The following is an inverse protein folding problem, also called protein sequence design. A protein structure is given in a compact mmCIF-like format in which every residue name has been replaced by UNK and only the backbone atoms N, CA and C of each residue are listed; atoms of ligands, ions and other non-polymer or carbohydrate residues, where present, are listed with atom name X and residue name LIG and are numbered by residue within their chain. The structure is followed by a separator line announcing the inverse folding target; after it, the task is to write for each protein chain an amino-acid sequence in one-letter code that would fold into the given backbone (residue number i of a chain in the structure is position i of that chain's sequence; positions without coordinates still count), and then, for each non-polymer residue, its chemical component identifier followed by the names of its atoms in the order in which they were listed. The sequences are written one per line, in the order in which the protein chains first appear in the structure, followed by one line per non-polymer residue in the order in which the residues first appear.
data_IF_297228651820
#
_entry.id   IF_297228651820
#
_cell.length_a   1.000
_cell.length_b   1.000
_cell.length_c   1.000
_cell.angle_alpha   90.00
_cell.angle_beta   90.00
_cell.angle_gamma   90.00
#
_symmetry.space_group_name_H-M   'P 1'
#
loop_
_entity.id
_entity.type
_entity.pdbx_description
1 polymer ?
#
# COMPACT_ATOMS: atom_id res chain seq x y z
N UNK A 1 8.16 -18.79 -24.66
CA UNK A 1 7.26 -20.18 -24.10
C UNK A 1 7.17 -19.28 -22.92
N UNK A 2 5.89 -19.37 -22.58
CA UNK A 2 5.05 -18.89 -21.50
C UNK A 2 5.91 -19.59 -20.11
N UNK A 3 5.84 -18.92 -18.96
CA UNK A 3 5.86 -19.50 -17.68
C UNK A 3 4.77 -20.14 -17.39
N UNK A 4 5.17 -21.56 -16.57
CA UNK A 4 3.63 -22.62 -16.45
C UNK A 4 2.74 -22.16 -15.58
N UNK A 5 2.68 -21.19 -14.50
CA UNK A 5 2.47 -20.37 -13.86
C UNK A 5 1.12 -19.79 -14.15
N UNK A 6 1.70 -19.13 -15.44
CA UNK A 6 0.83 -18.25 -16.57
C UNK A 6 0.13 -18.55 -17.29
N UNK A 7 0.64 -19.84 -17.67
CA UNK A 7 -0.35 -20.66 -18.78
C UNK A 7 -1.34 -21.25 -18.24
N UNK A 8 -0.97 -21.49 -17.00
CA UNK A 8 -2.08 -22.58 -16.04
C UNK A 8 -3.36 -21.14 -15.50
N UNK A 9 -2.79 -20.16 -15.38
CA UNK A 9 -3.89 -18.89 -15.17
C UNK A 9 -4.89 -18.67 -16.10
N UNK A 10 -4.15 -18.88 -17.73
CA UNK A 10 -4.90 -18.54 -18.92
C UNK A 10 -5.61 -19.81 -19.05
N UNK A 11 -5.40 -21.05 -18.54
CA UNK A 11 -6.30 -22.30 -18.99
C UNK A 11 -7.53 -22.28 -18.24
N UNK A 12 -7.05 -21.59 -16.65
CA UNK A 12 -8.05 -21.71 -15.46
C UNK A 12 -9.03 -20.61 -16.13
N UNK A 13 -8.81 -19.45 -16.29
CA UNK A 13 -9.68 -18.45 -17.03
C UNK A 13 -10.83 -18.62 -18.44
N UNK A 14 -9.77 -19.40 -19.46
CA UNK A 14 -10.76 -19.82 -20.72
C UNK A 14 -11.75 -21.27 -20.41
N UNK A 15 -11.30 -21.84 -19.15
CA UNK A 15 -12.92 -22.90 -18.81
C UNK A 15 -13.62 -22.04 -17.41
N UNK A 16 -13.40 -20.93 -17.75
CA UNK A 16 -14.90 -19.98 -17.07
C UNK A 16 -15.87 -20.10 -18.43
N UNK A 17 -17.34 -20.09 -17.75
CA UNK A 17 -18.49 -20.32 -18.50
C UNK A 17 -18.99 -19.58 -19.26
N UNK A 18 -18.60 -18.67 -18.48
CA UNK A 18 -18.90 -16.48 -19.57
C UNK A 18 -18.06 -16.34 -20.28
N UNK A 19 -16.69 -16.89 -20.34
CA UNK A 19 -15.98 -16.76 -22.21
C UNK A 19 -16.55 -17.61 -23.18
N UNK A 20 -16.65 -16.17 -24.39
CA UNK A 20 -16.32 -17.31 -25.22
C UNK A 20 -14.95 -17.86 -26.15
N UNK A 21 -14.90 -18.41 -26.71
CA UNK A 21 -13.84 -18.96 -27.39
C UNK A 21 -13.18 -17.89 -28.00
N UNK A 22 -13.82 -17.00 -28.82
CA UNK A 22 -12.55 -15.85 -29.50
C UNK A 22 -12.13 -15.03 -27.99
N UNK A 23 -13.00 -14.28 -27.05
CA UNK A 23 -12.39 -14.12 -25.81
C UNK A 23 -11.23 -14.48 -25.30
N UNK A 24 -11.52 -15.77 -25.29
CA UNK A 24 -10.25 -16.44 -24.66
C UNK A 24 -8.91 -16.77 -25.41
N UNK A 25 -9.34 -16.75 -26.86
CA UNK A 25 -7.96 -16.56 -27.59
C UNK A 25 -6.93 -15.11 -27.63
N UNK A 26 -8.21 -13.81 -27.65
CA UNK A 26 -7.68 -12.85 -27.17
C UNK A 26 -6.72 -12.53 -25.78
N UNK A 27 -7.58 -12.89 -24.51
CA UNK A 27 -7.01 -12.54 -23.23
C UNK A 27 -5.44 -13.37 -23.59
N UNK A 28 -5.53 -14.62 -24.13
CA UNK A 28 -4.14 -15.14 -24.35
C UNK A 28 -3.21 -14.39 -25.30
N UNK A 29 -3.22 -13.76 -26.56
CA UNK A 29 -3.03 -13.17 -27.08
C UNK A 29 -2.15 -11.70 -26.20
N UNK A 30 -3.34 -11.40 -25.76
CA UNK A 30 -2.34 -10.29 -25.07
C UNK A 30 -1.91 -10.65 -24.03
N UNK A 31 -1.55 -11.43 -23.19
CA UNK A 31 -0.51 -12.00 -22.54
C UNK A 31 0.90 -12.35 -23.48
N UNK A 32 0.35 -13.20 -24.05
CA UNK A 32 1.63 -13.76 -25.10
C UNK A 32 2.35 -12.62 -26.01
N UNK A 33 1.77 -12.17 -26.61
CA UNK A 33 2.48 -11.04 -27.25
C UNK A 33 3.28 -9.49 -26.61
N UNK A 34 2.80 -9.94 -25.64
CA UNK A 34 3.68 -8.79 -24.63
C UNK A 34 4.66 -9.52 -23.72
N UNK A 35 5.88 -9.58 -24.07
CA UNK A 35 6.83 -10.09 -23.44
C UNK A 35 7.44 -9.44 -21.91
N UNK A 36 7.31 -7.99 -21.87
CA UNK A 36 7.34 -7.02 -20.53
C UNK A 36 6.30 -7.66 -19.53
N UNK A 37 4.62 -7.70 -20.11
CA UNK A 37 3.33 -8.36 -18.96
C UNK A 37 4.09 -9.63 -18.84
N UNK A 38 4.43 -10.14 -20.04
CA UNK A 38 4.67 -11.98 -18.98
C UNK A 38 5.78 -12.03 -17.75
N UNK A 39 7.06 -10.93 -17.91
CA UNK A 39 8.03 -10.11 -17.08
C UNK A 39 7.75 -10.20 -16.02
N UNK A 40 6.41 -8.68 -15.78
CA UNK A 40 6.38 -8.55 -14.71
C UNK A 40 4.93 -9.25 -13.71
N UNK A 41 4.17 -10.12 -14.75
CA UNK A 41 3.58 -10.95 -13.51
C UNK A 41 4.07 -12.25 -13.11
N UNK A 42 5.22 -12.57 -14.08
CA UNK A 42 6.09 -13.38 -13.41
C UNK A 42 6.85 -13.07 -12.08
N UNK A 43 7.01 -12.29 -12.03
CA UNK A 43 7.53 -11.49 -10.96
C UNK A 43 6.26 -11.22 -9.95
N UNK A 44 5.47 -10.49 -10.00
CA UNK A 44 4.12 -10.75 -9.21
C UNK A 44 3.88 -12.10 -8.47
N UNK A 45 3.85 -13.10 -9.31
CA UNK A 45 4.09 -14.77 -8.88
C UNK A 45 5.23 -14.97 -8.10
N UNK A 46 6.42 -14.87 -8.51
CA UNK A 46 7.47 -14.57 -7.51
C UNK A 46 7.53 -14.64 -6.12
N UNK A 47 6.40 -13.87 -6.19
CA UNK A 47 6.40 -12.51 -4.25
C UNK A 47 5.25 -13.15 -3.98
N UNK A 48 4.59 -13.93 -4.54
CA UNK A 48 3.41 -14.48 -4.19
C UNK A 48 1.89 -13.59 -4.15
N UNK A 49 2.37 -12.57 -4.76
CA UNK A 49 1.19 -12.02 -4.94
C UNK A 49 0.21 -11.97 -6.12
N UNK A 50 0.37 -13.00 -7.17
CA UNK A 50 -0.54 -12.79 -7.83
C UNK A 50 -0.92 -14.53 -8.59
N UNK A 51 -2.17 -15.23 -8.38
CA UNK A 51 -2.33 -16.32 -8.90
C UNK A 51 -3.66 -16.55 -9.91
N UNK A 52 -4.54 -15.82 -9.78
CA UNK A 52 -5.54 -15.46 -10.57
C UNK A 52 -5.98 -14.79 -12.06
N UNK A 53 -7.01 -14.96 -12.62
CA UNK A 53 -7.56 -14.07 -13.59
C UNK A 53 -8.86 -14.25 -13.41
N UNK A 54 -9.72 -13.52 -13.55
CA UNK A 54 -10.81 -13.34 -13.78
C UNK A 54 -11.49 -12.49 -14.29
N UNK A 55 -13.30 -12.98 -15.00
CA UNK A 55 -13.55 -11.84 -15.31
C UNK A 55 -15.03 -11.53 -14.71
N UNK A 56 -15.23 -10.11 -14.65
CA UNK A 56 -16.47 -10.04 -13.89
C UNK A 56 -17.04 -8.73 -14.27
N UNK A 57 -18.16 -8.68 -14.03
CA UNK A 57 -18.67 -7.28 -14.62
C UNK A 57 -18.97 -6.32 -13.08
N UNK A 58 -17.97 -5.36 -13.24
CA UNK A 58 -17.81 -4.43 -12.30
C UNK A 58 -18.09 -3.16 -12.72
N UNK A 59 -19.39 -2.38 -12.93
CA UNK A 59 -19.37 -1.04 -12.89
C UNK A 59 -18.46 -0.03 -12.58
N UNK A 60 -18.27 1.17 -13.04
CA UNK A 60 -16.92 2.09 -12.52
C UNK A 60 -16.00 1.65 -13.26
N UNK A 61 -15.39 1.07 -13.51
CA UNK A 61 -13.57 0.43 -13.38
C UNK A 61 -13.82 -0.45 -14.43
N UNK A 62 -11.84 -0.41 -15.16
CA UNK A 62 -11.90 -1.47 -16.15
C UNK A 62 -11.46 -2.59 -15.51
N UNK A 63 -10.77 -2.98 -14.62
CA UNK A 63 -10.07 -4.08 -14.01
C UNK A 63 -9.94 -3.37 -12.38
N UNK A 64 -9.93 -5.11 -11.75
CA UNK A 64 -9.23 -4.50 -9.96
C UNK A 64 -8.46 -5.75 -10.15
N UNK A 65 -7.78 -5.31 -9.30
CA UNK A 65 -6.43 -6.17 -8.30
C UNK A 65 -7.41 -6.59 -7.09
N UNK A 66 -7.36 -7.66 -6.17
CA UNK A 66 -7.70 -8.27 -5.14
C UNK A 66 -6.31 -8.86 -4.35
N UNK A 67 -6.06 -8.53 -3.61
CA UNK A 67 -4.90 -8.90 -3.15
C UNK A 67 -5.07 -10.17 -2.09
N UNK A 68 -6.44 -10.77 -1.51
CA UNK A 68 -6.35 -11.79 -0.28
C UNK A 68 -6.97 -12.62 -1.01
N UNK A 69 -7.40 -12.80 -2.71
CA UNK A 69 -7.30 -13.47 -3.50
C UNK A 69 -6.73 -13.78 -4.54
N UNK A 70 -5.40 -12.81 -4.63
CA UNK A 70 -4.51 -12.54 -5.71
C UNK A 70 -4.85 -12.43 -7.03
N UNK A 71 -5.83 -12.05 -7.21
CA UNK A 71 -6.84 -12.04 -8.28
C UNK A 71 -6.78 -11.10 -9.11
N UNK A 72 -6.88 -11.09 -10.05
CA UNK A 72 -6.98 -10.11 -11.53
C UNK A 72 -7.78 -9.94 -11.70
N UNK A 73 -9.34 -9.16 -11.40
CA UNK A 73 -10.28 -8.98 -12.37
C UNK A 73 -10.70 -8.36 -13.41
N UNK A 74 -10.85 -8.41 -14.60
CA UNK A 74 -11.32 -7.66 -16.17
C UNK A 74 -12.35 -7.73 -15.71
N UNK A 75 -13.13 -6.36 -16.08
CA UNK A 75 -14.20 -6.06 -17.09
C UNK A 75 -14.52 -6.36 -18.29
N UNK A 76 -15.70 -7.66 -17.94
CA UNK A 76 -16.44 -8.37 -19.23
C UNK A 76 -16.58 -7.47 -20.66
N UNK A 77 -16.73 -5.71 -20.19
CA UNK A 77 -17.21 -4.70 -21.25
C UNK A 77 -16.13 -4.63 -22.26
N UNK A 78 -14.62 -4.99 -21.90
CA UNK A 78 -13.69 -4.71 -22.93
C UNK A 78 -13.81 -5.85 -24.02
N UNK A 79 -14.51 -6.77 -23.82
CA UNK A 79 -15.03 -8.16 -24.38
C UNK A 79 -15.75 -7.68 -25.77
N UNK A 80 -16.16 -6.54 -25.45
CA UNK A 80 -17.62 -5.72 -26.42
C UNK A 80 -16.94 -4.96 -27.25
N UNK A 81 -15.88 -4.40 -27.54
CA UNK A 81 -14.87 -3.51 -28.19
C UNK A 81 -15.08 -4.48 -29.61
N UNK A 82 -15.47 -3.46 -30.13
CA UNK A 82 -15.55 -3.85 -32.05
C UNK A 82 -14.21 -4.14 -32.88
N UNK A 83 -13.40 -3.43 -32.19
CA UNK A 83 -11.56 -3.47 -33.14
C UNK A 83 -10.79 -4.80 -32.24
N UNK A 84 -11.28 -5.71 -32.74
CA UNK A 84 -9.89 -6.47 -32.14
C UNK A 84 -8.57 -6.45 -31.83
N UNK A 85 -8.22 -5.70 -32.86
CA UNK A 85 -6.93 -4.81 -32.20
C UNK A 85 -6.85 -4.25 -30.65
N UNK A 86 -7.86 -3.02 -30.89
CA UNK A 86 -8.12 -2.13 -29.73
C UNK A 86 -8.21 -3.16 -28.44
N UNK A 87 -9.13 -4.22 -28.42
CA UNK A 87 -9.63 -5.05 -27.29
C UNK A 87 -8.40 -5.51 -27.00
N UNK A 88 -7.47 -6.08 -27.70
CA UNK A 88 -6.41 -6.79 -27.06
C UNK A 88 -5.37 -5.79 -26.92
N UNK A 89 -5.20 -4.39 -27.26
CA UNK A 89 -4.12 -3.76 -26.24
C UNK A 89 -5.05 -3.12 -25.14
N UNK A 90 -6.21 -3.21 -25.15
CA UNK A 90 -7.13 -2.54 -23.64
C UNK A 90 -6.73 -4.06 -22.99
N UNK A 91 -6.90 -5.10 -23.20
CA UNK A 91 -6.61 -6.39 -22.51
C UNK A 91 -5.33 -6.18 -22.16
N UNK A 92 -4.43 -5.78 -22.71
CA UNK A 92 -2.90 -5.91 -22.18
C UNK A 92 -2.91 -4.38 -21.44
N UNK A 93 -3.70 -3.55 -21.69
CA UNK A 93 -3.17 -2.57 -20.42
C UNK A 93 -3.74 -2.47 -19.09
N UNK A 94 -4.92 -3.39 -18.90
CA UNK A 94 -5.64 -3.68 -17.95
C UNK A 94 -4.78 -4.72 -17.09
N UNK A 95 -4.47 -5.66 -17.81
CA UNK A 95 -3.71 -6.31 -17.19
C UNK A 95 -2.59 -6.17 -16.78
N UNK A 96 -1.73 -5.41 -17.61
CA UNK A 96 -0.18 -4.36 -16.99
C UNK A 96 -0.71 -3.71 -15.74
N UNK A 97 -1.85 -2.83 -15.60
CA UNK A 97 -2.59 -2.12 -14.60
C UNK A 97 -2.56 -2.66 -13.07
N UNK A 98 -3.42 -3.79 -13.43
CA UNK A 98 -3.63 -4.70 -12.30
C UNK A 98 -2.55 -6.07 -11.48
N UNK A 99 -1.25 -6.01 -12.82
CA UNK A 99 -0.76 -6.91 -12.17
C UNK A 99 0.79 -5.56 -11.66
N UNK A 100 0.56 -4.15 -11.78
CA UNK A 100 1.48 -3.54 -11.46
C UNK A 100 0.92 -3.21 -9.92
N UNK A 101 -0.35 -3.17 -9.88
CA UNK A 101 -0.66 -3.22 -8.41
C UNK A 101 -0.75 -4.23 -7.55
N UNK A 102 -0.70 -5.56 -7.88
CA UNK A 102 -0.11 -6.84 -7.61
C UNK A 102 1.18 -6.91 -6.70
N UNK A 103 2.49 -6.18 -7.76
CA UNK A 103 3.54 -5.82 -7.11
C UNK A 103 3.82 -4.82 -6.56
N UNK A 104 2.57 -4.06 -6.13
CA UNK A 104 2.48 -2.96 -4.59
C UNK A 104 2.13 -3.64 -3.76
N UNK A 105 1.49 -4.97 -3.77
CA UNK A 105 0.53 -5.22 -2.99
C UNK A 105 1.03 -5.34 -1.07
N UNK A 106 1.81 -5.81 -1.05
CA UNK A 106 2.73 -5.57 0.22
C UNK A 106 2.69 -3.90 0.87
N UNK A 107 3.43 -3.27 -0.34
CA UNK A 107 3.53 -1.63 0.09
C UNK A 107 1.80 -1.29 0.10
N UNK A 108 1.11 -1.65 -0.52
CA UNK A 108 -0.16 -1.29 -0.13
C UNK A 108 -0.54 -1.44 1.52
N UNK A 109 -0.53 -2.82 1.78
CA UNK A 109 -0.74 -3.31 2.81
C UNK A 109 -0.37 -2.75 4.30
N UNK A 110 1.04 -2.36 4.08
CA UNK A 110 1.91 -1.30 5.00
C UNK A 110 1.25 0.22 5.41
N UNK A 111 0.77 0.70 4.08
CA UNK A 111 0.48 2.00 4.07
C UNK A 111 -0.83 2.07 4.28
N UNK A 112 -2.03 0.91 4.53
CA UNK A 112 -3.16 1.24 5.22
C UNK A 112 -3.09 0.87 6.42
N UNK A 113 -1.94 -0.21 6.80
CA UNK A 113 -1.86 -0.70 8.32
C UNK A 113 -1.50 0.26 8.81
N UNK A 114 -0.72 1.17 8.32
CA UNK A 114 0.11 2.26 9.07
C UNK A 114 -0.84 3.80 9.16
N UNK A 115 -1.87 3.49 8.31
CA UNK A 115 -3.19 4.35 8.71
C UNK A 115 -3.65 4.69 9.83
N UNK A 116 -4.41 3.28 9.75
CA UNK A 116 -5.32 2.74 10.82
C UNK A 116 -4.49 2.84 12.19
N UNK A 117 -3.47 2.38 12.54
CA UNK A 117 -2.13 2.38 13.63
C UNK A 117 -2.36 3.51 13.90
N UNK A 118 -1.63 4.46 13.07
CA UNK A 118 -1.37 6.00 13.15
C UNK A 118 -2.53 7.02 13.76
N UNK A 119 -3.88 6.28 13.49
CA UNK A 119 -5.19 6.92 13.97
C UNK A 119 -5.79 6.57 15.28
N UNK A 120 -5.64 5.22 15.10
CA UNK A 120 -5.63 4.42 17.13
C UNK A 120 -4.67 5.25 17.82
N UNK A 121 -3.28 5.41 17.51
CA UNK A 121 -2.39 6.22 18.43
C UNK A 121 -2.87 7.76 18.98
N UNK A 122 -3.06 8.82 17.55
CA UNK A 122 -3.90 9.95 17.57
C UNK A 122 -5.08 9.77 18.44
N UNK A 123 -5.85 8.95 18.26
CA UNK A 123 -6.97 9.14 18.84
C UNK A 123 -6.95 8.71 20.40
N UNK A 124 -6.34 7.95 20.70
CA UNK A 124 -5.65 7.21 22.28
C UNK A 124 -4.84 8.49 23.32
N UNK A 125 -4.18 9.09 22.12
CA UNK A 125 -3.55 10.29 23.09
C UNK A 125 -3.92 11.53 23.14
N UNK A 126 -5.03 11.84 22.08
CA UNK A 126 -6.50 12.94 21.90
C UNK A 126 -7.20 12.89 23.62
N UNK A 127 -7.32 11.61 23.83
CA UNK A 127 -8.50 11.08 24.66
C UNK A 127 -7.45 11.28 26.24
N UNK A 128 -5.93 11.01 26.00
CA UNK A 128 -5.30 11.11 27.08
C UNK A 128 -5.13 12.76 27.33
N UNK A 129 -5.16 13.34 26.52
CA UNK A 129 -5.19 14.97 26.75
C UNK A 129 -6.50 15.50 26.93
N UNK A 130 -7.35 15.01 26.72
CA UNK A 130 -8.59 15.73 27.08
C UNK A 130 -8.83 16.97 25.68
N UNK A 131 -8.50 15.95 24.45
CA UNK A 131 -8.70 16.86 23.29
C UNK A 131 -10.26 16.27 23.31
N UNK A 132 -10.69 17.95 21.99
CA UNK A 132 -11.98 17.34 21.82
C UNK A 132 -12.13 16.97 20.31
N UNK A 133 -10.86 17.09 19.40
CA UNK A 133 -10.67 16.98 18.05
C UNK A 133 -9.13 16.54 17.87
N UNK A 134 -8.79 15.76 17.02
CA UNK A 134 -7.44 15.13 16.65
C UNK A 134 -7.48 15.26 14.89
N UNK A 135 -6.42 16.00 14.53
CA UNK A 135 -6.11 16.34 12.95
C UNK A 135 -5.26 15.21 12.78
N UNK A 136 -5.58 14.47 11.86
CA UNK A 136 -5.80 13.57 11.17
C UNK A 136 -5.43 13.91 9.81
N UNK A 137 -5.32 15.07 9.21
CA UNK A 137 -5.18 15.48 7.95
C UNK A 137 -3.63 15.56 7.22
N UNK A 138 -2.46 14.91 7.81
CA UNK A 138 -1.45 14.39 8.03
C UNK A 138 -1.04 13.45 7.72
N UNK A 139 -1.45 12.55 8.35
CA UNK A 139 -2.28 10.82 8.19
C UNK A 139 -2.50 10.39 6.61
N UNK A 140 -3.74 11.46 6.49
CA UNK A 140 -4.26 11.06 5.24
C UNK A 140 -3.67 11.41 4.27
N UNK A 141 -2.95 12.64 4.08
CA UNK A 141 -2.02 13.05 3.17
C UNK A 141 -1.34 11.93 2.50
N UNK A 142 -0.25 11.38 4.06
CA UNK A 142 0.71 10.63 3.60
C UNK A 142 0.39 9.61 2.84
N UNK A 143 -1.11 8.73 2.92
CA UNK A 143 -1.71 7.60 2.45
C UNK A 143 -1.81 8.14 1.16
N UNK A 144 -2.69 9.05 0.62
CA UNK A 144 -2.97 9.09 0.00
C UNK A 144 -1.60 9.76 -1.54
N UNK A 145 -0.64 10.05 -0.63
CA UNK A 145 0.67 10.10 -1.61
C UNK A 145 1.27 8.84 -2.31
N UNK A 146 1.08 7.44 -1.22
CA UNK A 146 1.54 6.19 -1.76
C UNK A 146 0.33 5.50 -2.13
N UNK A 147 -0.87 6.15 -2.19
CA UNK A 147 -1.94 5.58 -3.33
C UNK A 147 -1.75 6.34 -4.82
N UNK A 148 -1.27 7.71 -4.70
CA UNK A 148 -0.87 8.32 -6.24
C UNK A 148 0.47 7.52 -6.70
N UNK A 149 1.07 7.45 -6.18
CA UNK A 149 2.70 6.58 -6.05
C UNK A 149 2.18 4.94 -6.96
N UNK A 150 0.69 4.22 -6.16
CA UNK A 150 0.73 3.04 -6.64
C UNK A 150 -0.31 2.92 -7.86
N UNK A 151 -0.98 4.45 -8.06
CA UNK A 151 -1.40 4.34 -9.48
C UNK A 151 -0.73 4.44 -10.22
N UNK A 152 0.42 5.27 -10.09
CA UNK A 152 1.24 5.61 -10.82
C UNK A 152 2.46 4.96 -11.75
N UNK A 153 2.30 3.58 -10.65
CA UNK A 153 3.37 2.82 -11.19
C UNK A 153 2.48 1.45 -11.78
N UNK A 154 1.46 1.19 -11.28
CA UNK A 154 0.48 0.39 -12.29
C UNK A 154 0.17 1.15 -13.72
N UNK A 155 0.02 2.51 -13.57
CA UNK A 155 -0.35 2.49 -15.11
C UNK A 155 1.19 2.77 -15.86
N UNK A 156 1.98 3.26 -15.29
CA UNK A 156 3.34 2.87 -16.06
C UNK A 156 3.62 1.61 -16.61
N UNK A 157 3.35 0.47 -15.63
CA UNK A 157 3.07 -1.09 -16.02
C UNK A 157 2.08 -1.40 -17.03
N UNK A 158 1.26 -0.58 -16.94
CA UNK A 158 -0.09 -0.87 -18.28
C UNK A 158 0.35 0.01 -19.09
N UNK A 159 0.58 0.99 -19.86
CA UNK A 159 1.73 1.41 -20.71
C UNK A 159 3.17 0.70 -21.36
N UNK A 160 3.39 0.43 -20.34
CA UNK A 160 5.20 -0.44 -20.88
C UNK A 160 4.68 -1.77 -21.74
N UNK A 161 3.80 -2.36 -20.91
CA UNK A 161 2.85 -3.54 -21.39
C UNK A 161 2.18 -3.41 -22.52
N UNK A 162 1.39 -2.74 -22.91
CA UNK A 162 0.92 -2.26 -24.43
C UNK A 162 1.93 -2.01 -25.40
N UNK A 163 3.04 -0.84 -24.81
CA UNK A 163 4.64 -0.91 -25.98
C UNK A 163 4.88 -2.25 -25.86
N UNK A 164 5.07 -2.43 -25.27
CA UNK A 164 6.05 -3.98 -25.59
C UNK A 164 5.28 -5.15 -25.92
N UNK A 165 4.09 -4.82 -26.21
CA UNK A 165 3.14 -5.31 -27.23
C UNK A 165 2.83 -5.38 -28.70
N UNK A 166 2.95 -3.85 -29.04
CA UNK A 166 3.00 -3.36 -30.05
C UNK A 166 4.03 -2.92 -31.09
N UNK A 167 5.58 -3.31 -30.28
CA UNK A 167 6.85 -3.52 -30.79
C UNK A 167 7.29 -4.94 -30.55
N UNK A 168 6.47 -5.92 -30.07
CA UNK A 168 6.77 -7.58 -30.70
C UNK A 168 6.26 -7.53 -31.94
N UNK A 169 4.65 -7.09 -32.20
CA UNK A 169 4.58 -7.38 -33.39
C UNK A 169 4.99 -6.96 -34.45
N UNK A 170 5.77 -5.53 -34.54
CA UNK A 170 6.62 -4.76 -35.51
C UNK A 170 7.46 -4.21 -34.48
N UNK A 171 8.35 -4.55 -34.94
CA UNK A 171 9.38 -3.45 -33.99
C UNK A 171 9.88 -2.38 -35.30
N UNK A 172 9.44 -2.23 -35.96
CA UNK A 172 9.54 -0.72 -36.85
C UNK A 172 8.49 0.10 -36.45
N UNK A 173 7.18 -0.54 -35.88
CA UNK A 173 6.13 0.32 -35.40
C UNK A 173 6.88 2.10 -35.24
N UNK A 174 6.17 3.34 -36.07
CA UNK A 174 6.53 4.51 -35.37
C UNK A 174 6.24 4.87 -34.59
N UNK A 175 6.66 5.86 -33.83
CA UNK A 175 6.10 6.50 -32.96
C UNK A 175 4.79 6.92 -32.95
N UNK A 176 4.40 7.51 -33.76
CA UNK A 176 3.02 7.93 -34.04
C UNK A 176 2.00 6.59 -33.91
N UNK A 177 2.20 5.58 -34.84
CA UNK A 177 1.40 4.30 -34.50
C UNK A 177 1.09 4.06 -33.15
N UNK A 178 2.72 4.09 -32.69
CA UNK A 178 2.30 3.34 -30.73
C UNK A 178 1.22 4.39 -29.66
N UNK A 179 1.82 5.75 -30.23
CA UNK A 179 0.69 6.53 -29.25
C UNK A 179 -0.86 5.94 -30.27
N UNK A 180 -0.95 6.28 -30.92
CA UNK A 180 -2.04 5.96 -31.09
C UNK A 180 -2.87 4.49 -30.71
N UNK A 181 -1.92 3.66 -30.59
CA UNK A 181 -2.40 2.39 -29.65
C UNK A 181 -2.19 2.14 -28.56
N UNK A 182 -1.69 3.17 -27.43
CA UNK A 182 -1.89 3.61 -26.50
C UNK A 182 -2.57 4.59 -26.00
N UNK A 183 -3.45 5.73 -27.02
CA UNK A 183 -4.63 6.27 -26.90
C UNK A 183 -5.49 6.06 -26.32
N UNK A 184 -6.24 5.00 -26.56
CA UNK A 184 -7.05 4.17 -26.07
C UNK A 184 -7.56 3.71 -24.93
N UNK A 185 -6.11 3.62 -24.50
CA UNK A 185 -5.79 2.10 -23.38
C UNK A 185 -5.29 3.24 -21.78
N UNK A 186 -4.99 4.02 -22.24
CA UNK A 186 -4.64 5.04 -20.73
C UNK A 186 -4.84 6.53 -20.95
N UNK A 187 -5.10 7.59 -19.48
CA UNK A 187 -5.16 8.77 -19.79
C UNK A 187 -3.94 9.90 -19.81
N UNK A 188 -2.74 9.12 -20.02
CA UNK A 188 -1.71 9.67 -19.92
C UNK A 188 -0.68 9.85 -21.66
N UNK A 189 -1.90 9.42 -22.83
CA UNK A 189 -1.56 9.81 -24.48
C UNK A 189 -3.00 10.50 -24.51
N UNK A 190 -3.43 11.15 -25.31
CA UNK A 190 -3.91 12.20 -25.62
C UNK A 190 -3.71 12.59 -27.21
N UNK A 191 -4.57 12.17 -27.91
CA UNK A 191 -4.82 12.37 -29.20
C UNK A 191 -3.75 12.28 -30.27
N UNK A 192 -2.64 11.44 -29.84
CA UNK A 192 -1.76 10.88 -29.91
C UNK A 192 -0.55 11.17 -29.46
N UNK A 193 -0.51 12.23 -28.36
CA UNK A 193 0.48 12.92 -27.88
C UNK A 193 0.67 12.08 -26.22
N UNK A 194 2.03 12.07 -25.58
CA UNK A 194 2.37 11.71 -24.41
C UNK A 194 1.78 12.59 -23.15
N UNK A 195 1.80 12.73 -22.68
CA UNK A 195 1.49 13.50 -21.17
C UNK A 195 2.59 14.02 -21.11
N UNK A 196 2.81 15.49 -20.60
CA UNK A 196 4.36 16.12 -20.15
C UNK A 196 4.33 15.45 -19.12
N UNK A 197 6.12 15.28 -19.44
CA UNK A 197 6.77 14.96 -17.94
C UNK A 197 7.17 13.27 -18.38
N UNK A 198 6.38 12.91 -19.23
CA UNK A 198 6.38 11.52 -19.97
C UNK A 198 7.78 10.77 -21.04
N UNK A 199 8.69 10.28 -20.58
CA UNK A 199 10.06 10.08 -21.79
C UNK A 199 9.42 8.70 -21.69
N UNK A 200 9.84 8.03 -22.84
CA UNK A 200 10.14 6.34 -23.68
C UNK A 200 11.68 6.49 -23.98
N UNK A 201 12.00 5.22 -23.98
CA UNK A 201 13.01 4.84 -24.76
C UNK A 201 12.33 4.21 -26.10
N UNK A 202 13.62 4.17 -27.00
CA UNK A 202 13.59 3.41 -28.23
C UNK A 202 12.24 2.36 -28.64
N UNK A 203 12.29 1.53 -27.74
CA UNK A 203 10.94 0.18 -27.40
C UNK A 203 9.80 1.01 -26.62
N UNK A 204 9.76 2.39 -26.77
CA UNK A 204 8.33 2.81 -26.22
C UNK A 204 8.21 2.69 -24.41
N UNK A 205 9.30 2.06 -23.73
CA UNK A 205 9.48 1.64 -22.29
C UNK A 205 10.04 2.67 -21.14
N UNK A 206 8.98 3.13 -20.80
CA UNK A 206 9.30 4.48 -19.17
C UNK A 206 10.58 3.50 -18.34
N UNK A 207 11.01 3.94 -17.48
CA UNK A 207 12.65 3.20 -16.71
C UNK A 207 12.20 4.27 -15.37
N UNK A 208 11.94 3.41 -14.21
CA UNK A 208 11.89 3.89 -12.37
C UNK A 208 13.16 4.10 -12.22
N UNK A 209 14.60 3.50 -13.12
CA UNK A 209 15.99 3.68 -12.38
C UNK A 209 15.81 2.76 -10.91
N UNK A 210 14.73 1.91 -11.15
CA UNK A 210 14.42 0.77 -9.43
C UNK A 210 14.04 1.96 -8.87
N UNK A 211 13.17 3.04 -8.53
CA UNK A 211 12.66 3.66 -7.70
C UNK A 211 11.66 4.29 -7.73
N UNK A 212 10.44 4.23 -6.74
CA UNK A 212 9.33 4.54 -6.72
C UNK A 212 9.19 6.19 -6.90
N UNK A 213 10.44 6.16 -6.30
CA UNK A 213 10.37 8.34 -6.05
C UNK A 213 10.63 8.88 -7.55
N UNK A 214 10.86 7.96 -8.71
CA UNK A 214 11.36 8.49 -9.96
C UNK A 214 10.74 9.49 -10.61
N UNK A 215 11.30 10.13 -11.67
CA UNK A 215 10.60 11.28 -12.22
C UNK A 215 9.89 10.49 -13.26
N UNK A 216 9.82 9.58 -13.69
CA UNK A 216 9.00 8.92 -14.45
C UNK A 216 7.74 8.39 -13.68
N UNK A 217 7.06 7.90 -12.61
CA UNK A 217 6.53 7.75 -11.67
C UNK A 217 5.52 9.51 -11.33
N UNK A 218 6.50 10.06 -11.03
CA UNK A 218 5.74 11.32 -10.65
C UNK A 218 5.19 11.61 -11.93
N UNK A 219 5.72 12.21 -13.41
CA UNK A 219 4.79 12.60 -14.66
C UNK A 219 3.98 11.54 -15.36
N UNK A 220 3.47 10.06 -15.19
CA UNK A 220 2.45 9.49 -15.29
C UNK A 220 1.38 9.52 -13.90
N UNK A 221 1.75 9.82 -12.36
CA UNK A 221 1.00 10.20 -11.41
C UNK A 221 0.00 11.69 -12.12
N UNK A 222 0.52 12.71 -12.85
CA UNK A 222 0.16 13.68 -12.98
C UNK A 222 -1.22 13.28 -14.17
N UNK A 223 -1.01 12.70 -14.58
CA UNK A 223 -2.46 12.36 -15.49
C UNK A 223 -3.48 10.99 -15.43
N UNK A 224 -2.94 10.27 -15.15
CA UNK A 224 -3.15 9.19 -14.03
C UNK A 224 -3.97 9.48 -12.88
N UNK A 225 -3.41 10.04 -11.77
CA UNK A 225 -4.24 10.50 -10.68
C UNK A 225 -4.58 11.57 -10.17
N UNK A 226 -3.75 12.99 -10.47
CA UNK A 226 -3.82 13.93 -10.68
C UNK A 226 -5.53 14.65 -11.32
N UNK A 227 -5.22 14.22 -12.60
CA UNK A 227 -6.41 14.96 -13.60
C UNK A 227 -7.30 13.95 -14.29
N UNK A 228 -7.41 12.78 -13.30
CA UNK A 228 -7.95 11.39 -13.27
C UNK A 228 -9.57 12.41 -13.66
N UNK A 229 -10.25 11.20 -14.41
CA UNK A 229 -11.71 11.13 -14.87
C UNK A 229 -12.54 11.08 -13.34
N UNK A 230 -14.02 11.58 -13.27
CA UNK A 230 -14.47 11.17 -12.68
C UNK A 230 -15.84 10.05 -13.02
N UNK A 231 -15.13 8.84 -12.72
CA UNK A 231 -15.81 7.66 -13.45
C UNK A 231 -15.40 6.58 -11.98
N UNK A 232 -14.47 6.53 -10.84
CA UNK A 232 -14.46 5.67 -10.09
C UNK A 232 -15.38 5.70 -8.31
N UNK A 233 -15.20 5.15 -8.23
CA UNK A 233 -15.94 5.16 -6.21
C UNK A 233 -18.14 4.59 -6.61
N UNK A 234 -18.21 4.38 -6.20
CA UNK A 234 -19.62 3.44 -5.91
C UNK A 234 -20.60 4.27 -6.42
N UNK A 235 -20.89 5.59 -6.59
CA UNK A 235 -21.66 6.29 -7.89
C UNK A 235 -21.12 6.23 -9.07
N UNK A 236 -19.71 6.19 -9.62
CA UNK A 236 -19.26 6.79 -10.88
C UNK A 236 -18.92 7.72 -10.89
N UNK A 237 -18.14 8.78 -9.78
CA UNK A 237 -18.58 10.27 -10.18
C UNK A 237 -17.42 10.82 -9.23
N UNK A 238 -16.19 9.71 -8.64
CA UNK A 238 -15.21 10.09 -8.17
C UNK A 238 -14.11 9.95 -8.88
N UNK A 239 -13.02 11.42 -8.62
CA UNK A 239 -11.93 10.82 -9.18
C UNK A 239 -10.78 9.98 -7.94
N UNK A 240 -9.38 9.99 -8.25
CA UNK A 240 -9.13 8.84 -7.41
C UNK A 240 -8.68 9.28 -6.00
N UNK A 241 -8.51 11.01 -6.16
CA UNK A 241 -8.16 11.35 -4.62
C UNK A 241 -9.16 11.16 -3.85
N UNK A 242 -10.73 11.41 -4.00
CA UNK A 242 -12.03 10.95 -3.48
C UNK A 242 -12.38 9.69 -3.17
N UNK A 243 -11.35 8.94 -3.74
CA UNK A 243 -12.07 7.30 -3.81
C UNK A 243 -10.91 7.21 -2.63
N UNK A 244 -9.94 7.81 -2.82
CA UNK A 244 -8.77 7.26 -1.75
C UNK A 244 -9.00 7.44 -0.41
N UNK A 245 -9.59 8.69 -0.41
CA UNK A 245 -10.24 9.57 0.82
C UNK A 245 -11.16 9.15 1.41
N UNK A 246 -12.21 7.91 0.67
CA UNK A 246 -13.27 7.40 1.00
C UNK A 246 -12.59 6.41 1.96
N UNK A 247 -11.68 5.75 2.35
CA UNK A 247 -11.03 4.53 2.82
C UNK A 247 -10.54 5.18 3.69
N UNK A 248 -9.83 6.10 3.83
CA UNK A 248 -9.41 7.13 5.38
C UNK A 248 -10.49 7.52 5.83
N UNK A 249 -11.82 7.93 5.46
CA UNK A 249 -12.67 7.92 6.71
C UNK A 249 -13.07 6.23 6.90
N UNK A 250 -13.13 5.60 6.11
CA UNK A 250 -13.79 4.15 6.37
C UNK A 250 -12.86 3.85 7.83
N UNK A 251 -11.24 3.80 7.84
CA UNK A 251 -10.32 2.86 8.49
C UNK A 251 -10.80 4.48 10.01
N UNK A 252 -10.66 5.56 9.41
CA UNK A 252 -11.13 6.34 10.76
C UNK A 252 -12.22 5.93 11.75
N UNK A 253 -13.37 5.89 11.03
CA UNK A 253 -14.34 5.28 11.55
C UNK A 253 -14.56 4.12 12.35
N UNK A 254 -13.49 2.73 11.48
CA UNK A 254 -13.22 1.57 11.87
C UNK A 254 -12.61 1.57 13.40
N UNK A 255 -11.83 1.84 13.58
CA UNK A 255 -10.92 2.39 14.52
C UNK A 255 -11.31 2.88 15.97
N UNK A 256 -12.59 5.06 15.37
CA UNK A 256 -12.85 4.90 16.30
C UNK A 256 -14.03 3.79 17.12
N UNK A 257 -14.82 3.34 16.25
CA UNK A 257 -15.47 2.57 17.11
C UNK A 257 -15.28 1.21 17.82
N UNK A 258 -14.03 0.35 17.33
CA UNK A 258 -13.17 -0.32 17.90
C UNK A 258 -13.07 0.35 19.66
N UNK A 259 -12.39 1.94 19.53
CA UNK A 259 -12.19 2.01 20.66
C UNK A 259 -13.29 2.50 21.45
N UNK A 260 -14.33 3.13 21.23
CA UNK A 260 -15.34 3.50 21.82
C UNK A 260 -15.78 1.75 22.25
N UNK A 261 -15.84 0.70 21.65
CA UNK A 261 -16.42 -0.53 22.36
C UNK A 261 -15.62 -0.72 23.53
N UNK A 262 -14.30 -0.50 23.35
CA UNK A 262 -12.84 -1.30 24.40
C UNK A 262 -13.03 -0.39 25.83
N UNK A 263 -13.25 0.59 25.67
CA UNK A 263 -13.43 2.06 26.43
C UNK A 263 -14.83 2.69 27.20
N UNK A 264 -15.07 3.09 28.62
CA UNK A 264 -15.63 4.44 29.01
C UNK A 264 -16.18 5.39 28.44
N UNK A 265 -13.96 5.81 28.27
CA UNK A 265 -13.44 6.90 28.16
C UNK A 265 -14.19 7.64 26.71
N UNK A 266 -13.96 8.69 26.87
CA UNK A 266 -14.38 9.82 25.72
C UNK A 266 -13.57 9.77 24.65
N UNK A 267 -13.85 9.34 23.38
CA UNK A 267 -12.60 9.53 22.11
C UNK A 267 -12.80 10.67 21.88
N UNK A 268 -11.78 11.38 21.30
CA UNK A 268 -11.89 12.83 20.41
C UNK A 268 -12.73 12.17 19.25
N UNK A 269 -13.15 13.40 18.53
CA UNK A 269 -13.59 13.97 16.99
C UNK A 269 -12.61 13.54 15.86
N UNK A 270 -12.31 12.71 15.24
CA UNK A 270 -11.51 13.22 14.14
C UNK A 270 -11.40 14.31 13.17
N UNK A 271 -10.12 15.04 12.82
CA UNK A 271 -10.28 16.36 12.24
C UNK A 271 -9.82 16.26 11.01
N UNK A 272 -10.13 16.65 9.79
CA UNK A 272 -9.75 16.45 8.58
C UNK A 272 -10.07 18.35 7.75
N UNK A 273 -9.16 18.65 7.53
CA UNK A 273 -8.95 19.85 6.82
C UNK A 273 -8.97 19.56 5.12
N UNK A 274 -10.49 19.13 4.67
CA UNK A 274 -10.82 18.61 3.38
C UNK A 274 -10.31 19.68 2.45
N UNK A 275 -10.64 20.36 2.45
CA UNK A 275 -9.84 21.90 1.49
C UNK A 275 -8.14 21.45 1.05
N UNK A 276 -7.51 21.44 2.19
CA UNK A 276 -6.06 20.99 1.85
C UNK A 276 -6.24 19.57 1.47
N UNK A 277 -6.67 18.58 1.70
CA UNK A 277 -7.22 17.45 1.26
C UNK A 277 -7.94 17.19 -0.51
N UNK A 278 -8.01 18.43 -1.04
CA UNK A 278 -8.27 18.49 -2.31
C UNK A 278 -9.69 18.02 -2.54
N UNK A 279 -10.38 17.55 -1.65
CA UNK A 279 -12.16 16.92 -1.75
C UNK A 279 -13.27 17.58 -1.07
N UNK A 280 -14.04 16.87 -1.14
CA UNK A 280 -15.42 17.29 -0.08
C UNK A 280 -15.96 16.07 0.75
N UNK A 281 -16.91 16.48 1.61
CA UNK A 281 -17.62 15.08 2.12
C UNK A 281 -18.35 14.52 1.22
N UNK A 282 -19.19 15.33 0.13
CA UNK A 282 -19.89 14.82 -0.89
C UNK A 282 -19.58 13.90 -1.79
N UNK A 283 -17.86 14.18 -2.01
CA UNK A 283 -17.10 13.72 -3.37
C UNK A 283 -17.10 11.93 -2.28
N UNK A 284 -16.71 12.20 -1.21
CA UNK A 284 -15.82 11.26 -0.34
C UNK A 284 -17.25 10.17 -0.36
N UNK A 285 -18.25 10.88 0.15
CA UNK A 285 -19.45 10.33 0.46
C UNK A 285 -19.70 9.43 -1.01
N UNK A 286 -20.09 9.97 -2.16
CA UNK A 286 -20.04 9.49 -3.43
C UNK A 286 -19.01 8.55 -3.78
N UNK A 287 -17.57 8.49 -3.49
CA UNK A 287 -16.70 7.25 -3.89
C UNK A 287 -17.35 6.30 -2.86
N UNK A 288 -17.99 6.35 -1.99
CA UNK A 288 -18.13 4.69 -1.28
C UNK A 288 -17.70 4.76 0.39
N UNK A 289 -17.83 5.33 1.46
CA UNK A 289 -16.91 4.76 3.06
C UNK A 289 -17.85 3.45 3.31
N UNK A 290 -16.96 2.90 3.78
CA UNK A 290 -17.09 1.53 4.61
C UNK A 290 -17.63 1.50 6.24
N UNK A 291 -18.81 1.89 5.94
CA UNK A 291 -19.29 2.14 7.94
C UNK A 291 -19.80 1.23 8.28
N UNK A 292 -20.08 0.05 7.79
CA UNK A 292 -20.46 -1.67 8.33
C UNK A 292 -22.33 -1.87 8.42
N UNK A 293 -22.21 -1.13 6.68
CA UNK A 293 -24.07 -1.05 6.51
C UNK A 293 -24.80 -0.03 5.69
N UNK A 294 -25.17 -0.34 4.74
CA UNK A 294 -26.05 0.84 4.15
C UNK A 294 -26.68 2.00 5.03
N UNK A 295 -26.16 2.97 4.85
CA UNK A 295 -27.00 4.51 5.28
C UNK A 295 -26.62 4.55 7.06
N UNK A 296 -25.79 3.52 7.64
CA UNK A 296 -24.74 4.06 8.24
C UNK A 296 -23.94 5.18 8.32
N UNK A 297 -23.79 6.18 9.28
CA UNK A 297 -23.34 7.58 9.24
C UNK A 297 -21.89 7.39 10.48
N UNK A 298 -20.90 8.66 9.55
CA UNK A 298 -19.87 8.53 10.56
C UNK A 298 -19.83 10.50 10.64
N UNK A 299 -19.49 10.65 11.81
CA UNK A 299 -19.07 12.41 12.23
C UNK A 299 -17.77 12.69 12.41
N UNK A 300 -17.29 13.24 11.68
CA UNK A 300 -15.73 14.26 12.12
C UNK A 300 -15.83 15.51 11.99
N UNK A 301 -15.07 16.29 11.82
CA UNK A 301 -14.70 17.77 11.75
C UNK A 301 -13.78 17.94 11.05
N UNK A 302 -14.56 18.86 10.04
CA UNK A 302 -13.74 19.70 9.16
C UNK A 302 -13.14 20.78 9.58
N UNK A 303 -11.48 20.56 9.36
CA UNK A 303 -10.59 21.86 9.82
C UNK A 303 -10.54 22.52 8.91
N UNK A 304 -11.28 22.89 7.68
CA UNK A 304 -10.76 23.87 6.81
C UNK A 304 -10.61 25.06 6.93
N UNK A 305 -10.16 25.98 6.62
CA UNK A 305 -10.02 27.45 6.79
C UNK A 305 -9.70 28.00 8.42
N UNK A 306 -9.34 26.52 9.13
CA UNK A 306 -9.10 27.19 10.22
C UNK A 306 -10.69 27.17 11.34
N UNK A 307 -11.36 26.30 10.93
CA UNK A 307 -12.68 26.62 11.43
C UNK A 307 -13.14 25.01 11.92
N UNK A 308 -13.76 24.79 13.17
CA UNK A 308 -13.91 23.57 13.17
C UNK A 308 -15.93 23.13 12.84
N UNK A 309 -16.13 22.79 11.77
CA UNK A 309 -17.12 22.36 11.58
C UNK A 309 -17.74 20.89 11.55
N UNK A 310 -18.39 20.77 12.38
CA UNK A 310 -19.08 19.33 12.32
C UNK A 310 -19.52 18.79 11.04
N UNK A 311 -18.79 17.33 10.49
CA UNK A 311 -19.63 17.12 9.17
C UNK A 311 -20.19 15.25 9.53
N UNK A 312 -20.50 14.72 8.61
CA UNK A 312 -20.88 13.30 8.56
C UNK A 312 -20.51 12.99 7.06
N UNK A 313 -20.80 11.66 6.72
CA UNK A 313 -20.85 10.89 5.79
C UNK A 313 -21.69 9.65 6.09
N UNK A 314 -22.36 9.33 5.11
CA UNK A 314 -22.92 8.24 4.72
C UNK A 314 -22.61 6.78 3.92
N UNK A 315 -22.52 5.67 4.31
CA UNK A 315 -22.52 4.59 3.21
C UNK A 315 -23.52 4.59 2.16
N UNK A 316 -23.28 4.72 1.11
CA UNK A 316 -24.08 4.67 -0.25
C UNK A 316 -24.28 3.60 -0.65
N UNK A 317 -24.99 2.45 -0.80
CA UNK A 317 -24.94 1.13 -1.40
C UNK A 317 -24.68 -0.33 -0.48
N UNK A 318 -24.35 -1.13 -1.18
CA UNK A 318 -24.03 -2.15 -0.13
C UNK A 318 -22.33 -2.10 -0.12
N UNK A 319 -21.72 -2.42 1.12
CA UNK A 319 -20.43 -2.55 1.63
C UNK A 319 -19.30 -3.34 0.47
N UNK A 320 -18.41 -2.87 0.25
CA UNK A 320 -16.82 -2.69 -0.73
C UNK A 320 -17.43 -2.90 -2.37
N UNK A 321 -18.54 -2.11 -2.72
CA UNK A 321 -19.01 -2.19 -4.26
C UNK A 321 -18.45 -0.55 -4.80
N UNK A 322 -17.14 -0.73 -5.00
CA UNK A 322 -16.71 0.52 -6.07
C UNK A 322 -15.76 1.44 -4.29
N UNK A 323 -15.09 0.51 -3.57
CA UNK A 323 -14.04 0.69 -3.17
C UNK A 323 -12.96 0.14 -3.62
N UNK A 324 -11.43 0.96 -3.29
CA UNK A 324 -10.77 0.03 -3.22
C UNK A 324 -10.70 -0.99 -2.39
N UNK A 325 -10.24 -2.42 -3.39
CA UNK A 325 -9.99 -3.57 -2.76
C UNK A 325 -8.53 -3.89 -1.69
N UNK A 326 -9.20 -2.30 -0.93
CA UNK A 326 -8.20 -2.59 0.72
C UNK A 326 -9.62 -2.38 1.77
N UNK A 327 -9.20 -3.68 2.28
CA UNK A 327 -10.51 -4.09 3.30
C UNK A 327 -9.90 -2.98 4.47
N UNK A 328 -11.05 -2.10 5.01
CA UNK A 328 -10.30 -1.73 6.63
C UNK A 328 -10.16 -2.10 7.17
N UNK A 329 -8.50 -2.44 7.30
CA UNK A 329 -8.40 -3.04 8.44
C UNK A 329 -8.34 -2.99 10.00
N UNK A 330 -9.15 -3.67 10.32
CA UNK A 330 -9.32 -3.69 11.72
C UNK A 330 -7.92 -3.98 12.45
N UNK A 331 -7.53 -3.26 13.09
CA UNK A 331 -6.11 -3.57 13.43
C UNK A 331 -5.76 -4.95 14.26
N UNK A 332 -5.61 -6.01 13.34
CA UNK A 332 -5.44 -7.17 14.23
C UNK A 332 -5.08 -8.03 15.50
N UNK A 333 -5.75 -7.78 16.29
CA UNK A 333 -5.11 -8.06 17.14
C UNK A 333 -4.40 -9.92 17.54
N UNK A 334 -4.39 -10.29 16.02
CA UNK A 334 -3.56 -11.61 16.26
C UNK A 334 -2.40 -11.73 15.24
N UNK A 335 -1.08 -11.63 15.89
CA UNK A 335 0.16 -11.60 15.15
C UNK A 335 0.83 -12.18 14.17
N UNK A 336 0.92 -10.93 13.78
CA UNK A 336 2.64 -11.22 12.56
C UNK A 336 3.42 -12.17 13.45
N UNK A 337 4.10 -13.01 12.94
CA UNK A 337 5.14 -13.58 13.39
C UNK A 337 6.20 -12.43 13.85
N UNK A 338 6.50 -12.25 14.99
CA UNK A 338 7.61 -11.06 15.58
C UNK A 338 9.04 -11.79 16.03
N UNK A 339 9.86 -10.69 16.03
CA UNK A 339 11.19 -11.22 16.51
C UNK A 339 11.17 -12.13 17.57
N UNK A 340 10.19 -11.62 18.48
CA UNK A 340 10.07 -13.01 19.76
C UNK A 340 9.95 -13.97 20.11
N UNK A 341 9.20 -14.58 18.28
CA UNK A 341 9.10 -16.03 17.78
C UNK A 341 10.07 -16.73 18.01
N UNK A 342 10.60 -17.79 18.14
CA UNK A 342 11.86 -18.41 17.30
C UNK A 342 11.50 -19.13 15.75
N UNK A 343 10.16 -18.62 14.92
CA UNK A 343 10.00 -18.75 13.67
C UNK A 343 10.40 -17.65 12.75
N UNK A 344 10.84 -16.84 13.75
CA UNK A 344 11.49 -14.84 12.99
C UNK A 344 12.59 -15.30 12.45
N UNK A 345 12.85 -14.91 11.13
CA UNK A 345 14.40 -14.65 10.61
C UNK A 345 15.14 -14.01 11.66
N UNK A 346 14.81 -13.12 12.75
CA UNK A 346 15.48 -12.27 13.38
C UNK A 346 15.56 -12.28 14.92
N UNK A 347 15.06 -13.49 15.28
CA UNK A 347 14.50 -14.16 16.49
C UNK A 347 16.33 -14.56 17.43
N UNK A 348 17.22 -14.68 16.52
CA UNK A 348 18.06 -14.84 17.09
C UNK A 348 19.24 -13.67 17.58
N UNK A 349 18.84 -12.45 16.67
CA UNK A 349 19.13 -11.14 17.16
C UNK A 349 18.38 -11.00 18.62
N UNK A 350 16.84 -11.05 18.35
CA UNK A 350 15.93 -10.30 19.39
C UNK A 350 16.52 -11.34 20.82
N UNK A 351 16.62 -12.98 20.62
CA UNK A 351 17.27 -13.52 21.87
C UNK A 351 18.03 -13.15 22.60
N UNK A 352 19.68 -13.05 21.46
CA UNK A 352 20.88 -11.97 22.27
C UNK A 352 20.28 -11.10 23.33
N UNK A 353 19.74 -10.16 22.66
CA UNK A 353 19.40 -9.15 23.32
C UNK A 353 18.67 -9.33 24.55
N UNK A 354 17.30 -10.25 24.05
CA UNK A 354 16.87 -10.82 25.21
C UNK A 354 17.45 -11.59 26.84
N UNK A 355 18.38 -12.48 26.26
CA UNK A 355 19.04 -13.21 26.83
C UNK A 355 19.76 -12.12 27.94
N UNK A 356 20.91 -11.03 27.78
CA UNK A 356 21.51 -10.02 28.16
C UNK A 356 20.53 -9.33 29.05
N UNK A 357 19.58 -8.71 28.70
CA UNK A 357 18.45 -7.77 29.80
C UNK A 357 17.96 -8.48 30.87
N UNK A 358 17.80 -9.65 30.55
CA UNK A 358 17.28 -10.74 31.25
C UNK A 358 18.26 -11.12 32.50
N UNK A 359 19.56 -11.37 32.02
CA UNK A 359 20.21 -11.85 33.08
C UNK A 359 20.64 -10.51 33.75
N UNK A 360 20.63 -9.54 33.61
CA UNK A 360 21.07 -8.27 34.11
C UNK A 360 20.22 -8.16 35.81
N UNK A 361 19.24 -8.94 35.59
CA UNK A 361 18.25 -9.01 36.72
C UNK A 361 17.58 -8.05 37.16
N UNK A 362 17.80 -6.58 36.36
CA UNK A 362 17.04 -5.51 36.97
C UNK A 362 15.51 -5.09 36.44
N UNK A 363 15.68 -6.16 35.53
CA UNK A 363 13.71 -6.11 35.56
C UNK A 363 12.85 -7.40 35.55
N UNK A 364 11.56 -7.61 35.49
CA UNK A 364 10.84 -8.86 35.67
C UNK A 364 10.84 -9.39 34.44
N UNK A 365 10.34 -10.67 34.29
CA UNK A 365 10.12 -11.20 32.72
C UNK A 365 9.21 -10.45 31.74
N UNK A 366 8.43 -9.17 31.85
CA UNK A 366 7.40 -8.31 31.16
C UNK A 366 8.38 -7.26 30.91
N UNK A 367 8.78 -7.02 31.91
CA UNK A 367 9.67 -5.38 31.73
C UNK A 367 10.82 -5.96 31.05
N UNK A 368 11.50 -7.36 31.19
CA UNK A 368 12.41 -7.62 29.97
C UNK A 368 12.31 -7.53 28.72
N UNK A 369 11.06 -8.18 28.30
CA UNK A 369 10.82 -8.01 27.44
C UNK A 369 10.75 -7.11 26.45
N UNK A 370 9.38 -5.98 27.13
CA UNK A 370 9.55 -4.53 26.86
C UNK A 370 10.50 -3.62 26.39
N UNK A 371 12.07 -4.36 27.43
CA UNK A 371 12.73 -3.19 27.10
C UNK A 371 13.51 -4.10 26.42
N UNK A 372 13.63 -5.49 25.82
CA UNK A 372 14.51 -5.96 24.38
C UNK A 372 14.16 -5.72 23.28
N UNK A 373 12.51 -5.23 22.63
CA UNK A 373 11.74 -4.97 22.06
C UNK A 373 12.12 -3.55 21.46
N UNK A 374 12.36 -2.78 22.22
CA UNK A 374 12.21 -1.46 22.53
C UNK A 374 13.85 -1.37 21.83
N UNK A 375 14.60 -2.13 22.46
CA UNK A 375 16.04 -1.83 22.18
C UNK A 375 16.35 -2.63 20.61
N UNK A 376 15.62 -3.50 20.19
CA UNK A 376 15.71 -4.29 19.02
C UNK A 376 15.23 -3.28 17.58
N UNK A 377 13.74 -2.70 17.84
CA UNK A 377 13.31 -1.91 17.25
C UNK A 377 14.05 -0.68 16.61
N UNK A 378 15.28 -0.28 17.48
CA UNK A 378 16.25 0.55 17.75
C UNK A 378 17.66 0.62 17.07
N UNK A 379 17.83 -0.72 16.99
CA UNK A 379 18.78 -1.39 16.81
C UNK A 379 18.33 -1.33 14.97
N UNK A 380 17.22 -2.02 14.34
CA UNK A 380 16.29 -2.11 13.36
C UNK A 380 16.26 -0.84 12.53
N UNK A 381 15.83 0.16 13.18
CA UNK A 381 15.64 1.90 12.67
C UNK A 381 16.97 2.30 12.34
N UNK A 382 18.26 2.34 13.09
CA UNK A 382 20.00 2.40 12.58
C UNK A 382 20.51 1.60 11.63
N UNK A 383 20.44 2.87 9.98
CA UNK A 383 20.90 1.97 8.83
C UNK A 383 22.32 1.59 9.15
N UNK A 384 22.99 1.94 10.19
CA UNK A 384 24.73 1.83 10.68
C UNK A 384 24.98 0.70 10.89
N UNK A 385 23.89 -0.04 11.86
CA UNK A 385 24.16 -0.81 12.70
C UNK A 385 23.21 -2.25 12.00
N UNK A 386 24.14 -3.24 11.42
CA UNK A 386 24.18 -4.23 10.41
C UNK A 386 24.02 -5.43 10.89
N UNK A 387 24.18 -5.72 12.25
CA UNK A 387 24.12 -6.48 13.21
C UNK A 387 24.67 -6.14 14.63
N UNK A 388 24.31 -7.19 15.85
CA UNK A 388 24.49 -7.17 17.07
C UNK A 388 25.52 -7.63 17.37
N UNK A 389 27.06 -7.43 17.39
CA UNK A 389 28.34 -7.60 18.01
C UNK A 389 28.14 -8.12 19.93
N UNK A 390 27.71 -7.28 20.24
CA UNK A 390 27.79 -7.25 21.93
C UNK A 390 26.18 -6.51 22.12
N UNK A 391 25.77 -6.81 23.53
CA UNK A 391 24.77 -5.85 24.13
C UNK A 391 25.25 -5.81 25.37
N UNK A 392 25.14 -4.28 25.72
CA UNK A 392 25.88 -4.00 27.56
C UNK A 392 25.03 -2.41 27.81
N UNK A 393 25.10 -2.57 29.02
CA UNK A 393 24.58 -1.30 29.76
C UNK A 393 24.96 -1.21 30.89
N UNK A 394 24.26 0.21 31.13
CA UNK A 394 24.54 0.10 32.75
C UNK A 394 24.07 1.68 33.34
N UNK A 395 23.99 2.28 34.78
CA UNK A 395 23.70 3.06 35.33
C UNK A 395 24.16 4.63 34.93
N UNK A 396 23.26 5.55 34.28
CA UNK A 396 24.10 6.66 34.16
C UNK A 396 23.26 7.54 34.89
N UNK A 397 24.33 8.54 34.64
CA UNK A 397 24.81 9.61 36.15
C UNK A 397 23.29 10.18 36.39
N UNK A 398 21.95 10.17 35.36
CA UNK A 398 20.97 10.61 35.65
C UNK A 398 19.63 9.69 36.37
N UNK A 399 20.12 8.42 36.62
CA UNK A 399 20.21 7.39 37.16
C UNK A 399 19.39 6.34 35.85
N UNK A 400 19.03 7.06 34.67
CA UNK A 400 18.45 6.24 33.49
C UNK A 400 19.09 4.66 33.36
N UNK A 401 18.43 3.83 33.30
CA UNK A 401 18.79 2.28 33.02
C UNK A 401 19.24 2.08 31.48
N UNK A 402 20.46 2.48 30.70
CA UNK A 402 20.94 1.99 29.71
C UNK A 402 21.39 1.27 29.27
N UNK A 403 20.22 0.38 28.07
CA UNK A 403 20.73 -0.38 27.22
C UNK A 403 21.49 -0.27 26.19
N UNK A 404 22.48 -1.02 25.39
CA UNK A 404 22.97 -0.47 24.23
C UNK A 404 23.14 -1.99 23.07
N UNK A 405 22.88 -2.26 22.30
CA UNK A 405 23.21 -3.01 21.40
C UNK A 405 24.05 -2.10 20.20
N UNK A 406 25.57 -2.88 20.49
CA UNK A 406 26.38 -2.83 19.88
C UNK A 406 27.19 -3.50 18.58
N UNK A 407 27.28 -2.68 17.24
CA UNK A 407 27.89 -2.60 16.11
C UNK A 407 29.06 -2.38 16.14
N UNK A 408 30.56 -3.41 16.04
CA UNK A 408 31.82 -3.77 16.34
C UNK A 408 32.31 -3.77 15.02
N UNK A 409 32.35 -3.77 13.66
CA UNK A 409 32.60 -4.13 12.39
C UNK A 409 34.23 -4.50 12.38
N UNK A 410 35.12 -4.32 13.07
CA UNK A 410 36.92 -4.49 13.29
C UNK A 410 37.18 -5.39 14.94
N UNK A 411 35.80 -5.99 15.67
CA UNK A 411 35.93 -6.22 17.11
C UNK A 411 35.52 -5.29 18.04
N UNK A 412 35.27 -5.60 19.29
CA UNK A 412 35.01 -4.96 20.49
C UNK A 412 36.41 -4.51 20.92
N UNK A 413 36.19 -2.94 21.13
CA UNK A 413 36.90 -2.36 21.16
C UNK A 413 37.75 -1.71 20.46
N UNK A 414 37.61 -2.20 19.47
CA UNK A 414 38.38 -0.93 18.27
C UNK A 414 37.04 -0.09 17.47
N UNK A 415 37.86 1.11 17.00
CA UNK A 415 36.99 1.84 16.34
C UNK A 415 37.02 1.80 14.71
N UNK A 416 35.72 1.96 14.22
CA UNK A 416 34.70 2.65 14.74
C UNK A 416 33.75 1.90 15.81
N UNK A 417 32.79 2.20 16.34
CA UNK A 417 32.04 1.19 17.03
C UNK A 417 30.72 2.18 16.74
N UNK A 418 29.44 1.58 16.42
CA UNK A 418 28.19 2.03 16.71
C UNK A 418 27.17 1.30 17.36
N UNK A 419 26.11 1.95 18.03
CA UNK A 419 25.33 1.50 19.10
C UNK A 419 23.98 1.91 18.85
N UNK A 420 23.22 1.57 18.55
CA UNK A 420 21.67 1.98 19.45
C UNK A 420 21.31 1.67 21.28
N UNK A 421 20.54 2.65 21.26
CA UNK A 421 19.97 2.74 23.04
C UNK A 421 18.92 3.09 23.36
N UNK A 422 18.44 2.55 24.73
CA UNK A 422 17.56 2.88 25.51
C UNK A 422 17.30 2.88 26.75
N UNK A 423 16.33 4.19 27.44
CA UNK A 423 16.50 4.13 28.61
C UNK A 423 15.44 3.09 29.29
N UNK A 424 16.34 1.92 29.50
CA UNK A 424 15.08 1.09 30.01
C UNK A 424 14.16 1.24 31.11
N UNK A 425 14.16 2.29 31.90
CA UNK A 425 13.28 2.58 32.66
C UNK A 425 11.64 3.08 32.01
N UNK A 426 12.25 3.58 30.92
CA UNK A 426 11.09 4.07 29.85
C UNK A 426 10.66 3.11 29.01
N UNK A 427 11.87 2.55 28.22
CA UNK A 427 10.87 1.19 27.76
C UNK A 427 10.54 0.31 27.97
N UNK A 428 10.50 -0.22 29.76
CA UNK A 428 9.93 -1.52 30.77
C UNK A 428 8.52 -0.98 30.47
N UNK A 429 8.30 -0.07 30.42
CA UNK A 429 6.41 0.60 30.65
C UNK A 429 5.95 0.54 29.21
N UNK A 430 6.92 0.27 28.11
CA UNK A 430 6.30 0.21 26.58
C UNK A 430 6.12 -1.26 26.12
N UNK A 431 4.76 -1.87 25.55
CA UNK A 431 4.44 -3.04 25.65
C UNK A 431 5.47 -4.00 24.05
N UNK A 432 6.08 -4.98 24.61
CA UNK A 432 6.88 -5.32 23.85
C UNK A 432 6.22 -5.57 22.04
N UNK A 433 5.21 -6.26 22.20
CA UNK A 433 4.30 -6.24 20.89
C UNK A 433 4.15 -5.04 19.94
N UNK A 434 4.07 -3.90 21.05
CA UNK A 434 4.45 -2.35 19.90
C UNK A 434 5.52 -2.07 19.40
N UNK A 435 6.44 -2.39 19.54
CA UNK A 435 7.79 -2.32 19.76
C UNK A 435 8.03 -3.63 18.72
N UNK A 436 7.99 -4.36 18.79
CA UNK A 436 8.22 -5.45 17.45
C UNK A 436 7.45 -5.18 16.65
N UNK A 437 6.81 -5.10 16.60
CA UNK A 437 5.23 -4.63 15.09
C UNK A 437 6.19 -3.38 14.59
N UNK A 438 6.51 -2.41 15.29
CA UNK A 438 7.17 -1.29 14.76
C UNK A 438 8.22 -1.69 13.96
N UNK A 439 9.07 -2.59 14.58
CA UNK A 439 10.96 -2.69 13.93
C UNK A 439 10.44 -3.78 12.89
N UNK A 440 9.23 -4.37 12.73
CA UNK A 440 8.68 -5.09 11.27
C UNK A 440 8.25 -4.35 10.07
N UNK A 441 7.77 -3.12 10.42
CA UNK A 441 7.48 -1.83 9.58
C UNK A 441 9.00 -1.64 9.10
N UNK A 442 9.61 -0.94 10.18
CA UNK A 442 11.08 -0.03 9.66
C UNK A 442 12.19 -1.60 9.04
N UNK A 443 12.20 -2.26 9.28
CA UNK A 443 12.97 -3.56 8.47
C UNK A 443 12.16 -3.33 7.24
N UNK A 444 10.92 -2.93 6.60
CA UNK A 444 10.28 -3.42 5.56
C UNK A 444 10.10 -2.17 4.57
N UNK A 445 10.40 -1.03 5.32
CA UNK A 445 11.06 0.09 4.63
C UNK A 445 12.66 0.28 3.79
N UNK A 446 12.87 -0.09 4.92
CA UNK A 446 14.41 -0.44 4.07
C UNK A 446 15.05 -1.30 3.33
N UNK A 447 13.52 -2.46 3.15
CA UNK A 447 14.22 -3.54 1.70
C UNK A 447 13.28 -2.21 0.53
N UNK A 448 12.76 -1.29 0.65
CA UNK A 448 12.23 -0.60 -0.08
C UNK A 448 13.07 0.43 -1.14
N UNK A 449 14.02 0.86 0.02
CA UNK A 449 15.13 1.93 -0.86
C UNK A 449 16.27 0.86 -1.38
#
# INVERSE_FOLDING_TARGET
MLDPRIERMLQETEQQSSLSPGAAKDLREAVESSPYLVEVMTKAIDNGDLEHIKFARTPNEGGHYNHGEKTISVNADVLQRPSRTERIDQLTGVLGHETGHALMARSNDLSTYKLSYRIDEALKEGARYGDATVDITPLAKEYINASRENEALAEMVSMNSVASRVKHQDSNVSEAELLHRLDPTTPCVTNGRLAPGIQMDVQGIQHTDNRIDSPAIKAVAICQFDQSGKSLGALGQSDYNAFYLSYVVSAGAAVSRDLDRASSQSIPSLGLNLKELGSSAEEIQAAGVGLGGQGKAFGFTDTSDGQLRPTEVRQIGKSGVGQPDIESQAVPRNQAVLADNPAHPDHSTYQQIHSWVQGTGNWNDEESRNVSAALYKQQVDDPLLKRVDQVTGGLGRDGAHNVFAVYAPHGVGVAPMFHAHVDGREASQQPAQQSLQQAEVIKQDHVRQ
#
